data_IF_881290733616
#
_entry.id   IF_881290733616
#
_cell.length_a   1.000
_cell.length_b   1.000
_cell.length_c   1.000
_cell.angle_alpha   90.00
_cell.angle_beta   90.00
_cell.angle_gamma   90.00
#
_symmetry.space_group_name_H-M   'P 1'
#
loop_
_entity.id
_entity.type
_entity.pdbx_description
1 polymer ?
#
# COMPACT_ATOMS: atom_id res chain seq x y z
N UNK A 1 -0.90 29.45 -65.19
CA UNK A 1 0.03 28.42 -65.64
C UNK A 1 0.65 28.41 -64.03
N UNK A 2 0.36 26.82 -63.73
CA UNK A 2 1.30 26.32 -62.67
C UNK A 2 2.53 26.11 -62.83
N UNK A 3 3.32 26.69 -61.73
CA UNK A 3 4.51 26.29 -61.24
C UNK A 3 5.11 25.46 -60.33
N UNK A 4 5.67 24.33 -60.39
CA UNK A 4 5.87 23.59 -59.33
C UNK A 4 7.51 23.50 -58.23
N UNK A 5 6.88 23.81 -57.71
CA UNK A 5 7.97 23.43 -56.64
C UNK A 5 8.99 22.16 -55.95
N UNK A 6 9.70 21.38 -56.69
CA UNK A 6 10.05 20.11 -55.98
C UNK A 6 11.56 20.53 -54.51
N UNK A 7 10.41 19.98 -54.05
CA UNK A 7 11.53 19.61 -52.66
C UNK A 7 12.20 18.68 -52.42
N UNK A 8 13.82 18.86 -52.53
CA UNK A 8 14.56 17.81 -52.50
C UNK A 8 14.28 17.24 -50.58
N UNK A 9 14.21 15.72 -50.87
CA UNK A 9 14.39 15.07 -49.51
C UNK A 9 16.32 15.03 -49.30
N UNK A 10 16.73 14.94 -48.78
CA UNK A 10 18.30 14.90 -48.34
C UNK A 10 18.35 13.74 -46.78
N UNK A 11 18.34 12.55 -47.10
CA UNK A 11 18.41 11.65 -46.52
C UNK A 11 20.25 11.38 -45.64
N UNK A 12 19.98 12.14 -44.48
CA UNK A 12 21.23 11.94 -43.80
C UNK A 12 21.09 10.79 -42.92
N UNK A 13 21.59 9.76 -42.98
CA UNK A 13 21.81 8.99 -42.24
C UNK A 13 23.09 8.82 -41.23
N UNK A 14 22.75 9.11 -39.91
CA UNK A 14 23.95 8.97 -38.74
C UNK A 14 23.58 7.21 -37.87
N UNK A 15 24.71 6.75 -38.29
CA UNK A 15 24.50 5.73 -37.37
C UNK A 15 25.42 6.36 -36.06
N UNK A 16 24.64 6.32 -34.86
CA UNK A 16 25.55 6.69 -33.69
C UNK A 16 25.12 5.34 -32.77
N UNK A 17 26.27 4.82 -32.03
CA UNK A 17 26.87 4.08 -31.11
C UNK A 17 25.61 3.70 -30.24
N UNK A 18 25.04 2.56 -29.88
CA UNK A 18 24.36 1.88 -28.68
C UNK A 18 25.60 1.96 -27.60
N UNK A 19 24.82 2.40 -26.55
CA UNK A 19 25.37 2.99 -25.45
C UNK A 19 23.73 2.59 -24.38
N UNK A 20 23.81 1.07 -23.91
CA UNK A 20 22.86 0.37 -23.16
C UNK A 20 22.75 1.77 -21.95
N UNK A 21 21.68 2.42 -21.55
CA UNK A 21 20.96 2.81 -20.10
C UNK A 21 19.73 2.20 -19.84
N UNK A 22 19.66 1.31 -18.82
CA UNK A 22 18.31 1.16 -18.65
C UNK A 22 17.19 2.27 -18.36
N UNK A 23 16.63 2.14 -19.27
CA UNK A 23 15.65 2.95 -18.84
C UNK A 23 14.47 2.54 -18.43
N UNK A 24 13.77 3.26 -17.53
CA UNK A 24 12.90 3.30 -16.62
C UNK A 24 11.23 3.57 -17.97
N UNK A 25 10.44 2.13 -18.14
CA UNK A 25 9.89 1.76 -19.07
C UNK A 25 8.79 3.09 -19.53
N UNK A 26 8.15 3.76 -19.88
CA UNK A 26 6.91 4.59 -20.22
C UNK A 26 6.08 3.84 -20.55
N UNK A 27 4.79 3.91 -20.39
CA UNK A 27 3.51 3.36 -20.61
C UNK A 27 3.53 2.73 -22.25
N UNK A 28 4.55 3.54 -23.03
CA UNK A 28 4.56 2.69 -24.68
C UNK A 28 5.52 1.90 -24.65
N UNK A 29 5.92 1.18 -23.52
CA UNK A 29 6.70 -0.42 -23.36
C UNK A 29 6.05 -1.17 -22.97
N UNK A 30 4.73 -1.22 -22.64
CA UNK A 30 4.18 -2.24 -22.13
C UNK A 30 4.09 -2.82 -21.03
N UNK A 31 4.38 -2.34 -19.97
CA UNK A 31 4.77 -2.73 -19.15
C UNK A 31 3.42 -3.65 -18.42
N UNK A 32 4.37 -5.17 -18.40
CA UNK A 32 2.59 -6.09 -17.83
C UNK A 32 1.86 -6.27 -17.19
N UNK A 33 0.18 -6.29 -17.77
CA UNK A 33 -0.44 -6.18 -16.39
C UNK A 33 -1.06 -7.35 -16.43
N UNK A 34 -1.29 -7.44 -15.35
CA UNK A 34 -2.36 -8.95 -14.43
C UNK A 34 -3.68 -7.76 -14.44
N UNK A 35 -5.00 -9.03 -15.40
CA UNK A 35 -6.15 -8.89 -14.94
C UNK A 35 -6.58 -9.28 -13.43
N UNK A 36 -7.52 -7.92 -12.76
CA UNK A 36 -7.67 -8.67 -11.65
C UNK A 36 -9.35 -8.38 -11.76
N UNK A 37 -10.07 -9.89 -10.67
CA UNK A 37 -11.28 -9.92 -11.10
C UNK A 37 -11.75 -10.18 -10.01
N UNK A 38 -12.87 -9.62 -9.74
CA UNK A 38 -14.07 -9.95 -8.03
C UNK A 38 -15.74 -9.71 -8.15
N UNK A 39 -16.08 -9.79 -7.11
CA UNK A 39 -17.28 -9.66 -7.10
C UNK A 39 -17.97 -9.00 -5.73
N UNK A 40 -18.40 -7.62 -5.37
CA UNK A 40 -18.59 -7.39 -3.75
C UNK A 40 -19.63 -7.91 -3.35
N UNK A 41 -19.75 -8.68 -2.27
CA UNK A 41 -21.32 -9.17 -2.03
C UNK A 41 -21.65 -8.62 -0.11
N UNK A 42 -22.58 -8.11 0.23
CA UNK A 42 -23.02 -7.72 1.17
C UNK A 42 -22.83 -8.90 2.30
N UNK A 43 -21.92 -9.04 3.02
CA UNK A 43 -22.29 -10.37 4.03
C UNK A 43 -23.51 -10.37 4.89
N UNK A 44 -23.72 -11.99 4.86
CA UNK A 44 -25.24 -12.17 5.98
C UNK A 44 -25.25 -12.03 7.51
N UNK A 45 -24.39 -10.69 7.74
CA UNK A 45 -24.41 -10.63 9.21
C UNK A 45 -24.42 -9.26 10.02
N UNK A 46 -25.44 -8.43 10.13
CA UNK A 46 -26.20 -8.12 10.76
C UNK A 46 -27.55 -6.84 10.71
N UNK A 47 -28.79 -7.25 11.40
CA UNK A 47 -29.59 -6.61 11.44
C UNK A 47 -29.75 -5.53 10.90
N UNK A 48 -29.01 -4.71 11.61
CA UNK A 48 -28.93 -3.00 11.16
C UNK A 48 -28.77 -2.51 9.74
N UNK A 49 -27.91 -3.19 8.92
CA UNK A 49 -28.05 -2.51 7.72
C UNK A 49 -29.38 -2.79 7.17
N UNK A 50 -30.30 -2.40 7.06
CA UNK A 50 -31.67 -2.46 6.62
C UNK A 50 -31.79 -1.31 5.87
N UNK A 51 -31.11 -0.45 5.47
CA UNK A 51 -31.88 0.62 4.88
C UNK A 51 -30.76 1.30 3.79
N UNK A 52 -29.94 0.83 2.93
CA UNK A 52 -29.33 0.82 1.91
C UNK A 52 -29.68 0.51 1.02
N UNK A 53 -30.33 1.76 0.13
CA UNK A 53 -31.17 1.62 -1.59
C UNK A 53 -29.92 1.47 -2.82
N UNK A 54 -28.34 1.13 -2.42
CA UNK A 54 -27.66 0.80 -3.27
C UNK A 54 -27.34 -0.71 -3.60
N UNK A 55 -27.40 -0.53 -4.79
CA UNK A 55 -26.78 -2.16 -5.57
C UNK A 55 -25.77 -2.71 -5.37
N UNK A 56 -24.75 -2.00 -4.40
CA UNK A 56 -23.34 -2.11 -4.21
C UNK A 56 -22.86 -1.50 -2.94
N UNK A 57 -22.03 -2.27 -2.11
CA UNK A 57 -21.37 -1.47 -0.94
C UNK A 57 -20.69 -0.88 -0.67
N UNK A 58 -19.63 -1.09 -2.08
CA UNK A 58 -18.47 0.28 -2.79
C UNK A 58 -19.30 0.55 -4.11
N UNK A 59 -18.35 1.70 -4.75
CA UNK A 59 -18.84 2.23 -6.12
C UNK A 59 -17.10 2.06 -6.72
N UNK A 60 -16.13 1.86 -6.28
CA UNK A 60 -14.82 1.34 -6.50
C UNK A 60 -14.32 0.57 -5.97
N UNK A 61 -13.12 0.23 -6.57
CA UNK A 61 -11.55 -0.82 -6.05
C UNK A 61 -10.58 0.01 -6.34
N UNK A 62 -9.70 0.37 -5.10
CA UNK A 62 -8.55 0.54 -5.69
C UNK A 62 -6.97 -0.53 -5.49
N UNK A 63 -6.07 -0.16 -6.02
CA UNK A 63 -4.84 -0.94 -5.40
C UNK A 63 -3.87 0.41 -5.21
N UNK A 64 -3.40 0.21 -4.26
CA UNK A 64 -2.19 1.37 -4.01
C UNK A 64 -0.50 -0.23 -3.48
N UNK A 65 0.07 0.55 -4.33
CA UNK A 65 1.96 -0.29 -4.23
C UNK A 65 2.16 0.65 -2.83
N UNK A 66 3.81 -0.19 -2.42
CA UNK A 66 4.85 0.66 -1.80
C UNK A 66 4.93 2.10 -1.84
N UNK A 67 4.49 2.43 -3.07
CA UNK A 67 4.91 3.59 -3.10
C UNK A 67 3.93 4.45 -3.24
N UNK A 68 2.85 4.15 -2.65
CA UNK A 68 1.54 5.40 -3.15
C UNK A 68 1.04 5.35 -4.39
N UNK A 69 1.61 5.22 -5.75
CA UNK A 69 1.35 4.98 -6.93
C UNK A 69 -0.36 3.92 -6.83
N UNK A 70 -1.39 4.30 -7.29
CA UNK A 70 -2.82 4.00 -7.38
C UNK A 70 -3.34 3.33 -8.53
N UNK A 71 -3.60 2.46 -8.29
CA UNK A 71 -4.80 2.05 -9.75
C UNK A 71 -6.15 1.99 -9.23
N UNK A 72 -7.12 2.36 -9.82
CA UNK A 72 -8.74 2.04 -9.62
C UNK A 72 -9.62 1.59 -10.64
N UNK A 73 -10.71 0.82 -10.44
CA UNK A 73 -11.40 0.43 -11.27
C UNK A 73 -13.05 0.72 -10.86
N UNK A 74 -13.85 1.02 -11.37
CA UNK A 74 -15.50 1.20 -10.97
C UNK A 74 -16.08 0.14 -10.84
N UNK A 75 -17.05 -0.60 -10.13
CA UNK A 75 -18.01 -1.29 -10.03
C UNK A 75 -18.91 -0.77 -10.62
N UNK A 76 -19.41 -2.12 -11.47
CA UNK A 76 -20.43 -2.58 -12.11
C UNK A 76 -22.04 -2.87 -11.52
N UNK A 77 -22.75 -2.54 -12.47
CA UNK A 77 -24.15 -2.99 -11.40
C UNK A 77 -24.29 -3.95 -10.78
N UNK A 78 -23.31 -5.18 -11.13
CA UNK A 78 -23.63 -6.41 -10.41
C UNK A 78 -22.61 -6.30 -9.10
N UNK A 79 -22.45 -5.16 -8.83
CA UNK A 79 -20.77 -5.24 -7.92
C UNK A 79 -19.47 -6.05 -8.38
N UNK A 80 -19.27 -6.42 -9.41
CA UNK A 80 -18.08 -7.01 -10.33
C UNK A 80 -17.33 -5.56 -10.47
N UNK A 81 -16.29 -6.09 -10.64
CA UNK A 81 -15.13 -5.26 -11.15
C UNK A 81 -13.90 -5.75 -11.87
N UNK A 82 -13.48 -5.35 -12.38
CA UNK A 82 -12.16 -5.55 -13.78
C UNK A 82 -11.01 -4.03 -13.06
N UNK A 83 -9.62 -4.82 -12.98
CA UNK A 83 -9.02 -4.14 -12.70
C UNK A 83 -7.78 -4.26 -13.30
N UNK A 84 -7.21 -3.64 -14.23
CA UNK A 84 -5.11 -4.23 -14.97
C UNK A 84 -4.67 -3.67 -13.52
N UNK A 85 -3.87 -4.46 -12.80
CA UNK A 85 -2.69 -4.06 -11.92
C UNK A 85 -1.24 -4.24 -12.90
N UNK A 86 -0.49 -3.56 -12.74
CA UNK A 86 1.05 -3.44 -13.29
C UNK A 86 1.39 -4.90 -12.31
N UNK A 87 2.16 -5.69 -12.74
CA UNK A 87 3.15 -6.59 -12.39
C UNK A 87 4.32 -6.00 -11.69
N UNK A 88 5.06 -7.14 -11.03
CA UNK A 88 6.61 -6.69 -10.75
C UNK A 88 6.38 -6.37 -9.35
N UNK A 89 5.09 -5.53 -8.40
CA UNK A 89 4.79 -5.08 -7.50
C UNK A 89 4.05 -5.21 -6.48
N UNK A 90 4.01 -5.08 -5.23
CA UNK A 90 3.19 -5.42 -4.23
C UNK A 90 2.25 -4.69 -4.00
N UNK A 91 1.10 -5.40 -3.82
CA UNK A 91 -0.49 -4.64 -3.30
C UNK A 91 -1.45 -4.16 -2.14
N UNK A 92 -1.86 -3.33 -2.03
CA UNK A 92 -2.69 -3.43 -0.87
C UNK A 92 -4.39 -3.12 -1.87
N UNK A 93 -5.41 -3.55 -1.71
CA UNK A 93 -6.47 -3.23 -2.38
C UNK A 93 -7.46 -2.90 -1.21
N UNK A 94 -8.04 -2.17 -1.37
CA UNK A 94 -9.27 -1.06 -0.83
C UNK A 94 -10.76 -1.09 -1.54
N UNK A 95 -11.58 -1.55 -0.74
CA UNK A 95 -12.53 -0.60 -1.65
C UNK A 95 -13.32 0.74 -0.83
N UNK A 96 -13.85 1.38 -2.18
CA UNK A 96 -14.23 2.96 -1.74
C UNK A 96 -15.61 3.30 -1.84
N UNK A 97 -16.19 4.31 -1.68
CA UNK A 97 -17.62 4.70 -2.21
C UNK A 97 -17.57 5.94 -2.04
N UNK A 98 -17.84 6.62 -2.83
CA UNK A 98 -17.75 7.96 -3.00
C UNK A 98 -16.37 8.36 -2.86
N UNK A 99 -16.01 9.43 -1.49
CA UNK A 99 -14.78 9.17 -0.88
C UNK A 99 -14.61 8.93 -0.23
N UNK A 100 -15.54 7.71 0.77
CA UNK A 100 -15.51 7.08 2.14
C UNK A 100 -14.61 6.25 1.80
N UNK A 101 -13.20 5.61 2.69
CA UNK A 101 -13.06 4.20 2.66
C UNK A 101 -14.16 3.52 3.20
N UNK A 102 -14.54 2.18 2.91
CA UNK A 102 -15.57 1.08 3.04
C UNK A 102 -14.26 -0.05 3.67
N UNK A 103 -13.64 -0.66 2.92
CA UNK A 103 -13.08 -1.51 3.46
C UNK A 103 -11.58 -2.04 2.85
N UNK A 104 -10.49 -2.62 3.81
CA UNK A 104 -9.33 -3.63 3.25
C UNK A 104 -9.56 -4.86 3.01
N UNK A 105 -9.01 -5.25 1.72
CA UNK A 105 -9.03 -6.77 1.26
C UNK A 105 -7.95 -7.82 3.11
N UNK A 106 -8.59 -8.85 3.13
CA UNK A 106 -7.99 -9.67 4.15
C UNK A 106 -7.94 -10.70 3.49
N UNK A 107 -6.74 -11.53 3.67
CA UNK A 107 -6.88 -12.83 3.51
C UNK A 107 -5.57 -13.85 4.04
N UNK A 108 -5.66 -14.82 3.76
CA UNK A 108 -4.53 -15.76 4.27
C UNK A 108 -3.25 -15.59 3.89
N UNK A 109 -1.92 -15.48 4.48
CA UNK A 109 -0.70 -14.97 3.90
C UNK A 109 -0.33 -17.09 3.36
N UNK A 110 -0.68 -17.92 3.87
CA UNK A 110 -0.45 -18.93 4.60
C UNK A 110 -1.45 -20.01 4.41
N UNK A 111 -1.13 -21.62 4.42
CA UNK A 111 -2.23 -23.00 4.92
C UNK A 111 -1.86 -22.73 6.43
N UNK A 112 -1.20 -21.99 7.45
CA UNK A 112 -1.47 -21.84 8.77
C UNK A 112 -2.42 -20.74 9.03
N UNK A 113 -2.83 -19.62 7.79
CA UNK A 113 -3.97 -18.71 7.76
C UNK A 113 -3.67 -17.80 8.98
N UNK A 114 -2.23 -17.41 9.04
CA UNK A 114 -2.08 -15.96 9.00
C UNK A 114 -2.45 -14.91 8.23
N UNK A 115 -2.87 -13.53 8.54
CA UNK A 115 -3.41 -12.79 7.84
C UNK A 115 -3.16 -11.89 7.37
N UNK A 116 -3.05 -11.56 6.23
CA UNK A 116 -2.24 -10.63 5.38
C UNK A 116 -3.13 -9.36 4.49
N UNK A 117 -2.89 -8.32 4.12
CA UNK A 117 -3.74 -7.59 3.22
C UNK A 117 -2.99 -7.32 1.71
N UNK A 118 -1.97 -7.77 1.91
CA UNK A 118 -1.02 -7.75 0.58
C UNK A 118 -0.51 -9.01 -0.30
N UNK A 119 -0.53 -8.64 -1.14
CA UNK A 119 0.19 -9.77 -2.18
C UNK A 119 0.94 -9.19 -3.81
N UNK A 120 1.82 -9.71 -3.74
CA UNK A 120 2.69 -9.38 -4.83
C UNK A 120 1.71 -9.70 -6.36
N UNK A 121 1.69 -9.01 -7.51
CA UNK A 121 1.55 -9.38 -8.41
C UNK A 121 2.43 -9.88 -9.45
N UNK A 122 2.59 -11.02 -9.87
CA UNK A 122 3.41 -12.00 -10.31
C UNK A 122 3.46 -11.44 -11.45
N UNK A 123 4.45 -11.88 -12.56
CA UNK A 123 4.35 -12.15 -14.24
C UNK A 123 3.37 -13.30 -14.93
N UNK A 124 2.66 -12.41 -14.80
CA UNK A 124 1.36 -14.17 -14.97
C UNK A 124 0.74 -13.81 -16.64
N UNK A 125 -0.02 -14.65 -17.17
CA UNK A 125 -0.74 -14.32 -18.05
C UNK A 125 -2.24 -15.35 -17.61
N UNK A 126 -2.34 -15.35 -16.61
CA UNK A 126 -3.63 -15.80 -16.07
C UNK A 126 -3.96 -14.58 -15.07
N UNK A 127 -5.65 -14.48 -15.27
CA UNK A 127 -6.55 -13.89 -14.24
C UNK A 127 -6.13 -13.99 -13.19
N UNK A 128 -5.92 -13.04 -11.94
CA UNK A 128 -6.34 -13.62 -10.43
C UNK A 128 -7.72 -12.87 -10.38
N UNK A 129 -8.52 -14.20 -10.05
CA UNK A 129 -9.92 -14.72 -9.67
C UNK A 129 -10.02 -14.59 -8.08
N UNK A 130 -10.49 -12.63 -7.20
CA UNK A 130 -10.94 -13.19 -5.99
C UNK A 130 -12.12 -13.62 -5.85
N UNK A 131 -13.15 -13.63 -6.85
CA UNK A 131 -14.20 -14.53 -6.34
C UNK A 131 -15.67 -13.74 -5.40
N UNK A 132 -16.06 -14.50 -4.90
CA UNK A 132 -17.13 -13.34 -4.05
C UNK A 132 -16.46 -12.37 -3.11
N UNK A 133 -16.50 -11.00 -3.16
CA UNK A 133 -15.73 -10.59 -1.55
C UNK A 133 -16.56 -10.05 -0.66
N UNK A 134 -16.82 -10.73 0.64
CA UNK A 134 -17.00 -10.56 1.27
C UNK A 134 -17.10 -9.57 2.25
N UNK A 135 -17.85 -8.58 2.54
CA UNK A 135 -18.06 -7.66 3.82
C UNK A 135 -18.28 -7.60 5.07
N UNK A 136 -17.70 -7.46 5.90
CA UNK A 136 -17.33 -7.44 7.70
C UNK A 136 -17.23 -6.51 8.20
N UNK A 137 -17.69 -5.38 8.25
CA UNK A 137 -17.26 -4.53 8.56
C UNK A 137 -16.44 -3.75 7.36
N UNK A 138 -15.29 -3.19 8.33
CA UNK A 138 -13.99 -2.41 7.73
C UNK A 138 -13.22 -3.62 6.78
N UNK A 139 -13.53 -4.52 6.89
CA UNK A 139 -12.63 -6.08 6.51
C UNK A 139 -13.51 -6.43 4.83
N UNK A 140 -12.55 -6.85 4.43
CA UNK A 140 -13.11 -7.54 2.51
C UNK A 140 -12.52 -8.93 3.09
N UNK A 141 -13.34 -9.85 2.48
CA UNK A 141 -12.65 -11.31 2.49
C UNK A 141 -12.91 -11.59 1.09
N UNK A 142 -11.75 -12.37 0.13
CA UNK A 142 -11.80 -12.92 -1.07
C UNK A 142 -12.46 -14.40 -1.41
N UNK A 143 -13.30 -14.76 -1.56
CA UNK A 143 -13.48 -16.22 -1.92
C UNK A 143 -12.70 -17.16 -1.98
N UNK A 144 -11.93 -16.30 -3.17
CA UNK A 144 -10.34 -16.95 -3.22
C UNK A 144 -9.30 -16.21 -3.43
N UNK A 145 -8.06 -17.08 -2.60
CA UNK A 145 -6.69 -16.48 -2.03
C UNK A 145 -6.38 -16.47 -3.47
N UNK A 146 -6.05 -14.47 -3.37
CA UNK A 146 -5.11 -14.19 -4.77
C UNK A 146 -3.71 -14.35 -4.73
N UNK A 147 -2.70 -14.98 -3.39
CA UNK A 147 -1.74 -15.85 -3.67
C UNK A 147 -1.69 -17.01 -4.29
N UNK A 148 -2.95 -17.73 -3.84
CA UNK A 148 -3.07 -19.34 -4.57
C UNK A 148 -2.84 -19.33 -6.39
N UNK A 149 -2.87 -17.96 -6.92
CA UNK A 149 -3.19 -17.71 -8.17
C UNK A 149 -1.19 -16.85 -8.76
N UNK A 150 -0.90 -16.71 -7.60
CA UNK A 150 0.80 -16.46 -7.78
C UNK A 150 1.48 -17.21 -7.78
N UNK A 151 2.89 -16.99 -8.30
CA UNK A 151 3.93 -17.61 -8.44
C UNK A 151 5.10 -16.50 -8.80
N UNK A 152 5.50 -16.19 -7.64
CA UNK A 152 6.64 -15.28 -7.98
C UNK A 152 8.05 -15.73 -8.20
N UNK A 153 8.06 -16.29 -7.88
CA UNK A 153 9.39 -16.99 -8.37
C UNK A 153 9.95 -17.69 -9.60
N UNK A 154 8.62 -18.19 -10.05
CA UNK A 154 8.13 -19.01 -11.22
C UNK A 154 8.65 -20.28 -10.66
N UNK A 155 8.26 -21.47 -9.80
CA UNK A 155 9.21 -22.25 -9.31
C UNK A 155 7.69 -23.67 -9.61
N UNK A 156 6.66 -23.20 -9.76
CA UNK A 156 5.28 -24.34 -10.27
C UNK A 156 4.78 -24.58 -8.99
N UNK A 157 5.30 -23.78 -7.76
CA UNK A 157 4.50 -23.42 -6.43
C UNK A 157 3.47 -22.32 -6.23
N UNK A 158 2.50 -22.34 -5.86
CA UNK A 158 2.06 -20.66 -5.82
C UNK A 158 2.37 -20.53 -4.47
N UNK A 159 2.53 -19.24 -4.36
CA UNK A 159 3.04 -17.84 -2.91
C UNK A 159 2.43 -18.08 -1.75
N UNK A 160 0.26 -18.72 -2.16
CA UNK A 160 0.51 -19.42 -1.01
C UNK A 160 0.84 -20.78 0.03
N UNK A 161 1.24 -21.67 -0.92
CA UNK A 161 1.64 -23.07 -0.82
C UNK A 161 3.10 -22.92 -0.58
N UNK A 162 3.95 -21.93 -1.02
CA UNK A 162 5.47 -21.86 -1.26
C UNK A 162 5.88 -21.31 0.62
N UNK A 163 6.80 -21.84 1.40
CA UNK A 163 7.51 -21.36 1.83
C UNK A 163 8.65 -20.57 1.78
N UNK A 164 8.76 -20.38 0.68
CA UNK A 164 9.85 -19.12 0.05
C UNK A 164 9.51 -18.60 -1.13
N UNK A 165 8.66 -17.71 -1.18
CA UNK A 165 7.46 -16.99 -2.22
C UNK A 165 8.45 -16.31 -3.36
N UNK A 166 9.61 -15.64 -3.06
CA UNK A 166 10.65 -15.12 -4.03
C UNK A 166 11.73 -15.88 -3.94
N UNK A 167 12.02 -16.25 -3.82
CA UNK A 167 13.18 -17.60 -3.81
C UNK A 167 14.96 -16.98 -3.29
N UNK A 168 14.82 -16.24 -2.02
CA UNK A 168 15.60 -15.41 -1.88
C UNK A 168 16.48 -16.44 -1.13
N UNK A 169 15.42 -18.00 -0.60
CA UNK A 169 16.98 -18.49 0.22
C UNK A 169 16.48 -18.33 2.05
N UNK A 170 15.48 -17.12 2.60
CA UNK A 170 14.69 -17.03 3.48
C UNK A 170 13.85 -17.67 3.73
N UNK A 171 12.83 -18.22 4.50
CA UNK A 171 11.91 -18.97 4.63
C UNK A 171 10.88 -17.95 5.05
N UNK A 172 9.33 -17.41 4.72
CA UNK A 172 8.69 -16.77 4.77
C UNK A 172 8.32 -16.24 6.27
N UNK A 173 8.29 -17.40 7.18
CA UNK A 173 8.05 -17.13 8.53
C UNK A 173 9.52 -16.37 9.40
N UNK A 174 10.26 -16.18 8.17
CA UNK A 174 11.95 -16.08 8.89
C UNK A 174 12.04 -14.41 8.16
N UNK A 175 11.56 -13.94 7.36
CA UNK A 175 11.49 -12.46 6.72
C UNK A 175 11.49 -11.37 7.68
N UNK A 176 12.24 -10.49 7.55
CA UNK A 176 12.27 -8.85 8.24
C UNK A 176 11.74 -7.78 7.55
N UNK A 177 10.72 -7.26 7.72
CA UNK A 177 10.70 -6.14 7.04
C UNK A 177 11.80 -4.93 7.03
N UNK A 178 12.11 -5.08 6.50
CA UNK A 178 13.70 -4.59 6.57
C UNK A 178 13.63 -3.05 6.01
N UNK A 179 13.16 -2.17 5.06
CA UNK A 179 12.51 -1.06 4.87
C UNK A 179 11.56 -0.81 5.49
N UNK A 180 10.87 -1.07 5.83
CA UNK A 180 9.82 -1.12 6.60
C UNK A 180 8.41 -0.53 6.13
N UNK A 181 8.57 -0.79 4.88
CA UNK A 181 7.25 -0.47 3.84
C UNK A 181 5.67 -0.66 4.36
N UNK A 182 5.84 -1.82 5.26
CA UNK A 182 4.43 -2.83 5.80
C UNK A 182 4.27 -4.21 4.94
N UNK A 183 5.45 -3.95 4.12
CA UNK A 183 5.37 -5.39 3.40
C UNK A 183 6.46 -6.45 3.16
N UNK A 184 6.17 -7.32 4.34
CA UNK A 184 7.21 -7.97 4.88
C UNK A 184 7.60 -9.36 3.81
N UNK A 185 7.00 -9.69 3.00
CA UNK A 185 7.15 -10.47 1.57
C UNK A 185 7.51 -9.65 0.19
N UNK A 186 8.33 -8.30 0.41
CA UNK A 186 8.90 -8.31 -0.56
C UNK A 186 10.36 -8.75 -0.46
N UNK A 187 11.18 -9.14 -1.74
CA UNK A 187 12.53 -8.81 -2.00
C UNK A 187 13.26 -7.99 -1.27
N UNK A 188 13.44 -7.37 0.09
CA UNK A 188 13.77 -6.91 0.62
C UNK A 188 15.27 -6.96 0.83
N UNK A 189 16.22 -6.42 0.27
CA UNK A 189 17.46 -6.77 0.51
C UNK A 189 18.03 -6.67 2.01
N UNK A 190 17.59 -7.33 3.00
CA UNK A 190 18.50 -7.27 4.29
C UNK A 190 19.82 -7.48 4.07
N UNK A 191 20.61 -6.45 3.94
CA UNK A 191 21.65 -6.66 4.03
C UNK A 191 21.89 -7.05 5.27
N UNK A 192 22.74 -8.49 5.62
CA UNK A 192 23.48 -8.52 6.99
C UNK A 192 24.32 -7.95 6.99
N UNK A 193 24.14 -6.47 7.39
CA UNK A 193 25.60 -5.90 7.85
C UNK A 193 26.03 -6.51 8.66
N UNK A 194 27.05 -7.68 8.61
CA UNK A 194 28.03 -7.97 9.38
C UNK A 194 29.63 -7.84 9.12
N UNK A 195 29.17 -6.24 8.31
CA UNK A 195 30.48 -5.30 8.57
C UNK A 195 31.97 -5.81 7.37
N UNK A 196 31.85 -6.29 6.61
CA UNK A 196 32.72 -6.64 5.68
C UNK A 196 32.60 -5.64 4.50
N UNK A 197 31.69 -4.85 4.31
CA UNK A 197 31.94 -3.80 2.96
C UNK A 197 33.82 -3.46 2.67
N UNK A 198 34.54 -4.06 2.07
CA UNK A 198 35.47 -3.74 1.89
C UNK A 198 35.80 -2.34 0.82
N UNK A 199 36.10 -1.22 1.55
CA UNK A 199 36.50 0.05 1.31
C UNK A 199 37.51 -0.03 0.17
N UNK A 200 36.98 -0.02 -0.85
CA UNK A 200 37.24 -0.16 -2.24
C UNK A 200 37.16 1.29 -2.84
N UNK A 201 36.64 2.26 -2.50
CA UNK A 201 37.18 3.70 -3.21
C UNK A 201 36.74 3.73 -4.68
N UNK A 202 36.48 4.62 -4.75
CA UNK A 202 36.18 5.95 -5.91
C UNK A 202 35.93 7.18 -5.58
N UNK A 203 36.24 8.13 -4.60
CA UNK A 203 35.79 9.40 -4.61
C UNK A 203 36.85 9.94 -5.91
N UNK A 204 35.95 10.74 -6.97
CA UNK A 204 36.34 11.40 -7.57
C UNK A 204 35.21 12.54 -7.90
N UNK A 205 34.76 13.15 -7.56
CA UNK A 205 34.77 14.58 -8.22
C UNK A 205 33.29 15.54 -8.52
N UNK A 206 33.25 17.00 -7.80
CA UNK A 206 32.73 18.04 -8.20
C UNK A 206 31.40 18.14 -9.50
N UNK A 207 30.72 18.65 -8.83
CA UNK A 207 30.12 19.98 -9.38
C UNK A 207 29.23 20.56 -8.48
N UNK A 208 29.51 22.05 -8.75
CA UNK A 208 28.77 22.95 -7.88
C UNK A 208 27.80 23.59 -8.63
N UNK A 209 26.36 23.92 -8.30
CA UNK A 209 25.61 24.63 -8.89
C UNK A 209 24.15 24.40 -8.52
N UNK A 210 23.83 24.83 -7.29
CA UNK A 210 23.46 26.57 -7.24
C UNK A 210 22.09 26.28 -8.42
N UNK A 211 20.69 25.80 -8.12
CA UNK A 211 19.82 26.36 -8.07
C UNK A 211 19.09 26.41 -7.17
N UNK A 212 18.40 27.82 -6.42
CA UNK A 212 17.83 28.34 -5.53
C UNK A 212 16.34 28.48 -6.26
N UNK A 213 15.57 27.65 -6.81
CA UNK A 213 14.13 28.26 -6.86
C UNK A 213 13.29 27.86 -6.21
N UNK A 214 12.66 28.52 -5.11
CA UNK A 214 11.62 28.73 -4.34
C UNK A 214 10.23 29.15 -4.85
N UNK A 215 9.81 28.07 -5.61
CA UNK A 215 8.36 28.17 -5.73
C UNK A 215 8.11 27.26 -4.01
N UNK A 216 7.44 28.81 -3.32
CA UNK A 216 6.53 28.78 -2.69
C UNK A 216 5.17 28.18 -3.08
N UNK A 217 4.78 27.67 -3.21
CA UNK A 217 3.78 26.33 -3.40
C UNK A 217 2.64 27.22 -2.69
N UNK A 218 1.92 27.83 -2.30
CA UNK A 218 0.53 28.21 -1.57
C UNK A 218 -0.02 27.50 -1.50
N UNK A 219 -0.25 27.07 0.29
CA UNK A 219 -1.27 25.88 0.51
C UNK A 219 -2.55 26.11 -0.12
N UNK A 220 -2.53 24.54 -0.80
CA UNK A 220 -3.66 24.81 -1.78
C UNK A 220 -5.36 24.41 -0.69
N UNK A 221 -5.04 24.04 0.77
CA UNK A 221 -5.70 23.59 1.61
C UNK A 221 -6.67 22.86 0.98
N UNK A 222 -6.19 21.78 0.23
CA UNK A 222 -6.21 20.41 -0.11
C UNK A 222 -6.74 19.28 1.21
N UNK A 223 -7.73 18.46 0.77
CA UNK A 223 -7.74 17.14 1.61
C UNK A 223 -6.93 16.56 1.37
N UNK A 224 -6.49 15.95 2.16
CA UNK A 224 -5.32 14.45 1.29
C UNK A 224 -5.42 13.09 2.14
N UNK A 225 -5.43 11.90 1.63
CA UNK A 225 -6.10 10.86 2.10
C UNK A 225 -5.06 9.86 2.99
N UNK A 226 -5.38 9.53 4.03
CA UNK A 226 -4.95 8.54 4.89
C UNK A 226 -4.95 7.62 3.67
N UNK A 227 -3.52 6.81 3.53
CA UNK A 227 -3.30 5.57 2.74
C UNK A 227 -3.26 4.27 3.15
N UNK A 228 -2.84 4.32 4.80
CA UNK A 228 -2.62 3.49 5.39
C UNK A 228 -2.92 3.54 7.10
N UNK A 229 -3.38 2.37 7.86
CA UNK A 229 -3.24 2.75 9.63
C UNK A 229 -2.85 1.38 9.56
N UNK A 230 -2.52 0.91 11.06
CA UNK A 230 -2.37 -0.47 11.07
C UNK A 230 -1.96 0.04 13.10
N UNK A 231 -2.49 -0.92 13.77
CA UNK A 231 -3.52 -2.11 13.43
C UNK A 231 -4.85 -2.29 12.54
N UNK A 232 -4.86 -2.62 11.64
CA UNK A 232 -6.22 -2.40 10.78
C UNK A 232 -7.74 -2.35 11.79
N UNK A 233 -8.11 -1.44 11.30
CA UNK A 233 -9.72 -0.97 11.40
C UNK A 233 -10.56 -3.14 11.72
N UNK A 234 -10.87 -3.04 13.10
CA UNK A 234 -11.80 -4.38 13.20
C UNK A 234 -10.17 -5.61 13.72
N UNK A 235 -9.04 -5.36 13.72
CA UNK A 235 -8.51 -6.37 13.76
C UNK A 235 -7.94 -7.25 15.13
N UNK A 236 -8.03 -8.22 15.21
CA UNK A 236 -8.39 -8.78 17.05
C UNK A 236 -7.16 -10.13 16.78
N UNK A 237 -6.43 -9.96 18.27
CA UNK A 237 -5.53 -10.87 18.41
C UNK A 237 -4.18 -9.48 18.12
N UNK A 238 -4.59 -8.73 17.90
CA UNK A 238 -3.12 -7.73 18.15
C UNK A 238 -2.34 -7.98 18.64
N UNK A 239 -1.06 -7.88 19.28
CA UNK A 239 0.22 -8.63 20.01
C UNK A 239 -0.01 -7.06 20.66
N UNK A 240 0.15 -7.30 22.63
CA UNK A 240 0.33 -5.89 23.36
C UNK A 240 1.24 -5.08 23.41
N UNK A 241 2.61 -5.23 22.44
CA UNK A 241 3.91 -4.19 22.23
C UNK A 241 3.73 -3.78 20.79
N UNK A 242 2.51 -4.21 19.79
CA UNK A 242 2.41 -3.82 18.72
C UNK A 242 2.26 -2.50 18.46
N UNK A 243 3.08 -1.47 17.62
CA UNK A 243 3.28 -0.14 17.41
C UNK A 243 2.00 0.20 16.32
N UNK A 244 1.38 1.81 16.68
CA UNK A 244 0.31 2.19 15.85
C UNK A 244 1.35 3.10 14.73
N UNK A 245 1.04 2.95 13.61
CA UNK A 245 1.55 3.58 12.59
C UNK A 245 0.16 4.26 11.54
N UNK A 246 0.58 5.47 11.33
CA UNK A 246 -0.06 6.26 9.85
C UNK A 246 -0.23 6.33 8.69
N UNK A 247 0.17 6.31 8.00
CA UNK A 247 0.84 6.57 6.42
C UNK A 247 -0.32 7.71 6.28
N UNK A 248 0.21 8.50 5.00
CA UNK A 248 -0.72 9.99 4.41
C UNK A 248 0.01 10.06 2.94
N UNK A 249 -1.00 10.29 2.20
CA UNK A 249 -0.55 10.70 0.86
C UNK A 249 0.33 12.38 0.66
N UNK A 250 1.40 12.58 1.83
CA UNK A 250 1.88 13.93 2.00
C UNK A 250 2.80 13.47 3.48
N UNK A 251 4.28 14.67 3.27
CA UNK A 251 4.77 14.84 4.12
C UNK A 251 4.15 15.51 5.26
N UNK A 252 3.82 14.99 6.38
CA UNK A 252 3.38 14.76 7.51
C UNK A 252 3.71 15.74 8.40
N UNK A 253 3.22 17.26 8.91
CA UNK A 253 3.27 18.45 9.52
C UNK A 253 3.36 18.01 11.14
N UNK A 254 4.65 17.29 11.51
CA UNK A 254 4.73 16.47 13.20
C UNK A 254 4.53 17.84 14.12
N UNK A 255 4.73 18.87 14.05
CA UNK A 255 4.01 19.70 15.18
C UNK A 255 2.36 19.71 15.22
N UNK A 256 1.52 18.72 14.14
CA UNK A 256 0.32 18.55 14.51
C UNK A 256 -0.19 17.80 15.31
N UNK A 257 0.68 16.25 14.88
CA UNK A 257 0.59 14.74 15.42
C UNK A 257 -0.05 14.80 17.27
N UNK A 258 0.79 15.60 18.05
CA UNK A 258 0.20 15.57 19.40
C UNK A 258 -1.32 15.83 19.81
N UNK A 259 -1.65 16.69 18.96
CA UNK A 259 -3.35 17.66 19.08
C UNK A 259 -4.53 16.52 18.09
N UNK A 260 -3.57 16.05 17.06
CA UNK A 260 -4.97 15.58 15.49
C UNK A 260 -4.52 14.34 16.15
N UNK A 261 -4.49 13.15 16.89
CA UNK A 261 -3.81 11.69 17.29
C UNK A 261 -4.43 11.70 18.49
N UNK A 262 -5.51 10.82 19.03
CA UNK A 262 -5.55 10.00 20.11
C UNK A 262 -6.03 8.34 20.50
N UNK A 263 -5.26 7.68 21.16
CA UNK A 263 -5.35 6.52 21.55
C UNK A 263 -6.38 6.16 22.77
N UNK A 264 -7.61 5.57 22.86
CA UNK A 264 -8.03 5.39 23.67
C UNK A 264 -8.31 4.32 23.57
N UNK A 265 -8.35 3.49 25.05
CA UNK A 265 -9.06 2.30 25.25
C UNK A 265 -10.85 2.18 25.57
N UNK A 266 -11.04 1.00 25.74
CA UNK A 266 -13.01 0.61 25.71
C UNK A 266 -13.17 1.45 26.77
N UNK A 267 -12.51 2.29 27.90
CA UNK A 267 -12.61 2.69 28.98
C UNK A 267 -12.51 4.28 28.97
N UNK A 268 -11.98 4.44 28.14
CA UNK A 268 -11.88 6.30 27.76
C UNK A 268 -10.64 6.94 28.36
N UNK A 269 -9.82 5.15 28.80
CA UNK A 269 -8.08 5.67 28.92
C UNK A 269 -7.25 5.87 27.87
N UNK A 270 -6.66 7.12 28.12
CA UNK A 270 -5.58 7.42 27.15
C UNK A 270 -4.52 6.40 26.97
N UNK A 271 -3.99 6.24 25.97
CA UNK A 271 -3.07 5.83 25.83
C UNK A 271 -1.91 6.94 25.88
N UNK A 272 -0.58 6.97 26.09
CA UNK A 272 0.74 7.77 26.10
C UNK A 272 1.59 7.45 25.18
N UNK A 273 1.27 7.97 23.69
CA UNK A 273 2.20 7.71 22.82
C UNK A 273 3.24 8.62 22.56
N UNK A 274 4.70 8.37 22.18
CA UNK A 274 5.79 9.00 21.73
C UNK A 274 5.73 9.01 20.25
N UNK A 275 5.16 9.97 19.61
CA UNK A 275 5.33 10.00 18.38
C UNK A 275 6.90 10.38 17.39
N UNK A 276 6.83 9.07 16.40
CA UNK A 276 8.07 9.48 15.52
C UNK A 276 7.61 9.37 14.21
N UNK A 277 8.31 10.27 13.47
CA UNK A 277 8.60 10.45 11.94
C UNK A 277 9.56 9.22 10.97
N UNK A 278 9.28 8.60 10.11
CA UNK A 278 10.05 7.90 9.39
C UNK A 278 10.88 9.19 8.36
N UNK A 279 11.95 8.59 7.45
CA UNK A 279 12.43 9.46 6.76
C UNK A 279 11.88 10.37 5.67
N UNK A 280 11.08 9.90 4.97
CA UNK A 280 10.27 10.64 4.64
C UNK A 280 9.31 11.25 4.78
N UNK A 281 9.23 11.51 6.58
CA UNK A 281 7.72 11.96 7.23
C UNK A 281 5.94 11.61 6.50
N UNK A 282 5.86 10.55 5.62
CA UNK A 282 4.70 10.24 5.19
C UNK A 282 4.20 9.36 6.11
N UNK A 283 5.14 8.97 6.96
CA UNK A 283 4.68 7.89 7.97
C UNK A 283 4.88 8.47 9.79
N UNK A 284 4.02 8.61 10.55
CA UNK A 284 3.72 8.75 11.89
C UNK A 284 3.54 7.45 12.90
N UNK A 285 4.70 7.41 13.36
CA UNK A 285 4.48 5.62 13.98
C UNK A 285 4.12 5.93 16.05
N UNK A 286 3.67 5.88 16.23
CA UNK A 286 3.50 5.72 18.25
C UNK A 286 4.16 4.77 18.38
N UNK A 287 5.12 5.04 19.80
CA UNK A 287 5.76 3.99 20.60
C UNK A 287 5.07 4.31 21.55
N UNK A 288 4.43 3.40 21.92
CA UNK A 288 3.93 3.43 23.69
C UNK A 288 4.79 3.33 24.47
N UNK A 289 4.16 3.72 25.80
CA UNK A 289 5.53 3.41 26.82
C UNK A 289 4.80 2.33 27.54
N UNK A 290 3.51 1.76 27.80
CA UNK A 290 2.97 0.66 28.38
C UNK A 290 2.35 -0.39 27.60
N UNK A 291 2.39 -1.33 27.54
CA UNK A 291 1.70 -2.65 26.86
C UNK A 291 0.72 -2.88 26.92
N UNK A 292 0.07 -2.56 26.03
CA UNK A 292 -1.63 -2.70 26.22
C UNK A 292 -1.91 -3.96 26.63
N UNK A 293 -3.42 -3.53 27.53
CA UNK A 293 -3.51 -4.73 28.08
C UNK A 293 -4.35 -5.93 27.14
N UNK A 294 -4.23 -7.12 27.49
CA UNK A 294 -4.95 -8.01 26.82
C UNK A 294 -6.07 -7.82 26.57
N UNK A 295 -6.81 -8.40 25.13
CA UNK A 295 -8.25 -8.60 25.15
C UNK A 295 -9.08 -7.04 25.20
N UNK A 296 -8.20 -5.97 25.36
CA UNK A 296 -9.35 -4.56 25.32
C UNK A 296 -9.04 -4.17 23.71
N UNK A 297 -10.57 -4.04 23.53
CA UNK A 297 -10.73 -2.37 22.41
C UNK A 297 -10.18 -1.33 22.66
N UNK A 298 -9.15 -1.27 21.59
CA UNK A 298 -9.00 0.39 21.75
C UNK A 298 -9.50 1.06 20.32
N UNK A 299 -9.37 2.42 20.31
CA UNK A 299 -10.06 3.41 19.56
C UNK A 299 -8.93 4.09 18.81
N UNK A 300 -8.40 4.26 17.62
CA UNK A 300 -7.61 5.42 17.11
C UNK A 300 -8.66 6.21 16.56
N UNK A 301 -8.25 7.71 16.87
CA UNK A 301 -9.14 8.66 16.34
C UNK A 301 -7.69 9.91 15.84
N UNK A 302 -8.01 10.08 14.68
CA UNK A 302 -7.28 11.41 13.78
C UNK A 302 -7.99 12.39 13.07
N UNK A 303 -7.70 13.38 13.99
CA UNK A 303 -8.62 14.36 13.29
C UNK A 303 -7.80 15.44 13.67
N UNK A 304 -7.20 16.74 12.41
CA UNK A 304 -7.00 17.58 12.27
C UNK A 304 -5.32 17.97 12.01
N UNK A 305 -5.20 16.27 11.78
CA UNK A 305 -3.62 16.17 11.18
C UNK A 305 -3.64 17.22 9.55
N UNK A 306 -2.15 17.49 9.58
CA UNK A 306 -2.21 18.38 8.70
C UNK A 306 -0.88 17.75 7.45
N UNK A 307 -0.76 18.31 6.62
CA UNK A 307 0.85 18.03 6.02
C UNK A 307 1.27 19.38 5.95
N UNK A 308 2.83 19.39 5.53
CA UNK A 308 3.64 20.53 5.96
C UNK A 308 3.13 21.61 4.63
N UNK A 309 3.00 20.86 3.52
CA UNK A 309 2.87 21.80 2.88
C UNK A 309 1.04 22.64 3.41
N UNK A 310 0.21 22.14 4.56
CA UNK A 310 -0.85 23.21 5.04
C UNK A 310 -2.18 22.53 4.65
N UNK A 311 -1.87 21.28 4.12
CA UNK A 311 -2.79 20.32 3.56
C UNK A 311 -4.00 19.71 4.39
N UNK A 312 -5.07 19.34 4.92
CA UNK A 312 -5.52 18.52 5.76
C UNK A 312 -5.57 17.28 5.27
N UNK A 313 -5.24 16.22 6.56
CA UNK A 313 -5.27 15.06 6.19
C UNK A 313 -7.06 14.70 6.68
N UNK A 314 -7.87 13.70 5.74
CA UNK A 314 -9.09 13.22 6.02
C UNK A 314 -9.21 12.83 7.76
N UNK A 315 -9.84 13.22 8.12
CA UNK A 315 -10.25 12.63 9.83
C UNK A 315 -10.98 11.52 9.35
N UNK A 316 -10.13 10.28 10.33
CA UNK A 316 -10.36 8.76 10.50
C UNK A 316 -10.73 8.12 11.62
N UNK A 317 -11.46 7.26 11.69
CA UNK A 317 -11.44 6.56 13.40
C UNK A 317 -11.37 5.02 12.80
N UNK A 318 -10.69 4.40 13.75
CA UNK A 318 -10.74 2.66 13.66
C UNK A 318 -10.25 1.99 15.02
N UNK A 319 -10.38 0.90 14.82
CA UNK A 319 -10.14 0.09 16.39
C UNK A 319 -9.90 -1.28 15.90
N UNK A 320 -8.83 -1.90 17.13
CA UNK A 320 -8.26 -3.23 17.22
C UNK A 320 -8.39 -3.28 18.60
N UNK A 321 -8.76 -4.75 18.44
CA UNK A 321 -8.98 -5.66 19.88
C UNK A 321 -7.12 -6.35 20.15
N UNK A 322 -6.64 -6.97 21.12
CA UNK A 322 -5.40 -7.26 21.41
C UNK A 322 -5.81 -8.41 22.06
N UNK A 323 -4.73 -8.85 21.54
CA UNK A 323 -4.71 -10.73 22.13
C UNK A 323 -4.19 -11.39 23.47
N UNK A 324 -4.13 -13.19 23.87
CA UNK A 324 -3.06 -13.14 24.43
C UNK A 324 -2.54 -13.80 23.60
N UNK A 325 -1.33 -13.97 23.73
CA UNK A 325 0.30 -14.19 23.03
C UNK A 325 0.32 -15.28 23.66
N UNK A 326 0.16 -16.61 23.27
CA UNK A 326 0.02 -17.69 23.58
C UNK A 326 1.76 -19.08 23.72
#
# INVERSE_FOLDING_TARGET
>A
MKKYFYILFLIFSLQACSGGGSGLGGTEFGNPTRELIGTVVTGTSNALVKNQTASCPADSVIITDASGETVSADLNSDCSFTLDAPTGQSYLLSLISGSSFVANMIFARDASNVETTIFYVSDGSSIIDLGDITLNGSRATPAVNPLSQNDRDDNGISDFDDDDDDGDGIDDDSEEDCDFDGFWDDDDACTTDDGSADDSGNDSGNDSGDDSGDDSDAPTGGIVDILQVYPFDGDSFVDSDEDIFIKADCEIDEDTIPAAIQVLSENDDEIECEWSLESSDTRATCEHAQEFDDLTVYVVTVDGLMCFNGDTIESIEFSFETGVSD
#
